data_IF_332774223067
#
_entry.id   IF_332774223067
#
_cell.length_a   1.000
_cell.length_b   1.000
_cell.length_c   1.000
_cell.angle_alpha   90.00
_cell.angle_beta   90.00
_cell.angle_gamma   90.00
#
_symmetry.space_group_name_H-M   'P 1'
#
loop_
_entity.id
_entity.type
_entity.pdbx_description
1 polymer ?
#
# COMPACT_ATOMS: atom_id res chain seq x y z
N UNK A 1 11.02 -15.32 -8.54
CA UNK A 1 10.36 -14.74 -7.56
C UNK A 1 9.45 -15.16 -7.20
N UNK A 2 9.54 -15.54 -5.51
CA UNK A 2 8.24 -16.20 -5.11
C UNK A 2 6.78 -14.78 -4.57
N UNK A 3 5.64 -15.13 -5.18
CA UNK A 3 4.91 -14.36 -5.10
C UNK A 3 4.11 -14.81 -3.53
N UNK A 4 4.58 -15.07 -2.82
CA UNK A 4 4.79 -15.38 -1.37
C UNK A 4 5.70 -14.99 -0.48
N UNK A 5 6.86 -14.23 -1.12
CA UNK A 5 7.81 -13.57 -0.21
C UNK A 5 7.51 -12.21 -0.58
N UNK A 6 6.39 -11.30 -1.05
CA UNK A 6 6.04 -10.80 -1.08
C UNK A 6 4.91 -9.48 -1.11
N UNK A 7 4.54 -8.92 0.02
CA UNK A 7 4.09 -8.33 0.78
C UNK A 7 3.15 -7.05 -0.07
N UNK A 8 1.51 -6.92 0.49
CA UNK A 8 0.94 -6.09 -0.42
C UNK A 8 0.51 -5.05 0.80
N UNK A 9 1.28 -3.76 0.76
CA UNK A 9 0.57 -2.83 1.50
C UNK A 9 0.18 -1.55 0.57
N UNK A 10 -1.12 -1.78 1.02
CA UNK A 10 -2.44 -0.46 1.47
C UNK A 10 -2.10 0.64 2.22
N UNK A 11 -1.89 1.95 1.71
CA UNK A 11 -1.62 3.05 2.42
C UNK A 11 -3.07 3.98 2.48
N UNK A 12 -3.74 3.87 3.79
CA UNK A 12 -4.87 4.55 3.79
C UNK A 12 -5.04 5.34 4.99
N UNK A 13 -4.04 5.89 5.44
CA UNK A 13 -3.66 6.82 6.65
C UNK A 13 -3.87 8.41 6.72
N UNK A 14 -4.35 8.43 5.51
CA UNK A 14 -3.74 10.26 4.96
C UNK A 14 -4.94 11.01 5.34
N UNK A 15 -4.70 11.92 6.33
CA UNK A 15 -5.22 12.81 6.65
C UNK A 15 -6.44 13.48 5.69
N UNK A 16 -6.27 13.04 4.41
CA UNK A 16 -7.03 13.71 3.32
C UNK A 16 -7.24 15.45 3.54
N UNK A 17 -6.54 16.24 4.05
CA UNK A 17 -6.62 17.52 4.43
C UNK A 17 -7.36 18.77 3.54
N UNK A 18 -6.83 18.29 2.01
CA UNK A 18 -7.87 18.88 0.93
C UNK A 18 -8.97 18.33 0.40
N UNK A 19 -9.13 17.28 0.58
CA UNK A 19 -10.32 16.83 -0.41
C UNK A 19 -11.28 16.79 0.73
N UNK A 20 -11.63 17.14 1.99
CA UNK A 20 -12.43 16.99 3.20
C UNK A 20 -12.38 15.38 3.97
N UNK A 21 -12.39 15.65 5.28
CA UNK A 21 -12.04 14.27 6.04
C UNK A 21 -12.45 13.02 5.81
N UNK A 22 -12.93 12.29 4.56
CA UNK A 22 -13.59 11.31 4.29
C UNK A 22 -13.45 11.35 2.63
N UNK A 23 -12.13 11.28 1.76
CA UNK A 23 -11.86 10.78 0.17
C UNK A 23 -11.98 9.56 0.39
N UNK A 24 -11.51 8.30 1.06
CA UNK A 24 -11.73 6.98 1.27
C UNK A 24 -13.29 6.22 0.98
N UNK A 25 -14.11 7.05 1.82
CA UNK A 25 -15.30 6.83 2.34
C UNK A 25 -16.27 7.63 0.90
N UNK A 26 -15.80 8.37 0.31
CA UNK A 26 -16.45 9.15 -0.84
C UNK A 26 -17.30 7.73 -1.85
N UNK A 27 -18.43 7.95 -2.23
CA UNK A 27 -19.05 6.88 -3.24
C UNK A 27 -18.51 6.83 -4.38
N UNK A 28 -18.24 5.55 -5.01
CA UNK A 28 -18.17 6.01 -6.22
C UNK A 28 -19.05 4.57 -6.73
N UNK A 29 -19.86 4.59 -7.33
CA UNK A 29 -21.00 3.93 -8.09
C UNK A 29 -21.74 2.87 -6.52
N UNK A 30 -21.91 4.01 -6.01
CA UNK A 30 -22.58 3.25 -4.16
C UNK A 30 -21.50 2.41 -3.19
N UNK A 31 -20.53 2.52 -3.28
CA UNK A 31 -19.45 1.74 -2.39
C UNK A 31 -18.44 2.35 -2.14
N UNK A 32 -17.91 2.82 -0.90
CA UNK A 32 -16.66 3.68 -0.81
C UNK A 32 -15.36 3.43 -1.12
N UNK A 33 -14.73 4.30 -1.50
CA UNK A 33 -13.48 4.60 -2.74
C UNK A 33 -12.56 3.50 -2.50
N UNK A 34 -12.15 3.22 -0.98
CA UNK A 34 -11.48 2.14 -0.77
C UNK A 34 -11.51 0.85 -0.75
N UNK A 35 -13.08 0.36 -0.61
CA UNK A 35 -13.61 -0.90 -0.88
C UNK A 35 -13.25 -1.63 -2.14
N UNK A 36 -13.29 -0.54 -3.04
CA UNK A 36 -12.76 -1.10 -4.62
C UNK A 36 -11.35 -1.68 -4.62
N UNK A 37 -10.16 -0.96 -3.83
CA UNK A 37 -8.98 -1.07 -3.64
C UNK A 37 -8.90 -2.70 -2.69
N UNK A 38 -9.07 -2.31 -1.37
CA UNK A 38 -9.30 -4.05 -0.92
C UNK A 38 -9.96 -5.31 -1.32
N UNK A 39 -11.46 -4.87 -2.10
CA UNK A 39 -11.89 -6.44 -2.92
C UNK A 39 -11.03 -6.91 -3.99
N UNK A 40 -10.34 -5.71 -4.91
CA UNK A 40 -9.59 -6.20 -6.02
C UNK A 40 -8.07 -7.34 -5.24
N UNK A 41 -7.48 -6.46 -4.08
CA UNK A 41 -6.50 -6.65 -3.35
C UNK A 41 -6.67 -7.99 -2.29
N UNK A 42 -7.73 -8.89 -2.00
CA UNK A 42 -7.98 -9.37 -1.21
C UNK A 42 -7.46 -11.05 -1.37
N UNK A 43 -7.18 -11.22 -2.75
CA UNK A 43 -6.45 -12.60 -3.43
C UNK A 43 -5.57 -13.53 -2.64
N UNK A 44 -5.82 -14.58 -2.81
CA UNK A 44 -4.61 -15.78 -1.80
C UNK A 44 -3.09 -15.23 -3.09
N UNK A 45 -3.31 -14.94 -4.23
CA UNK A 45 -1.97 -15.72 -4.59
C UNK A 45 -0.56 -14.71 -3.98
N UNK A 46 -0.64 -14.03 -3.27
CA UNK A 46 0.49 -13.07 -2.89
C UNK A 46 0.71 -13.18 -1.20
N UNK A 47 1.74 -12.64 -0.68
CA UNK A 47 1.99 -12.89 0.42
C UNK A 47 1.02 -11.84 1.38
N UNK A 48 1.26 -11.58 2.51
CA UNK A 48 0.33 -11.27 3.85
C UNK A 48 -0.06 -9.96 2.87
N UNK A 49 -1.06 -9.17 3.54
CA UNK A 49 -1.79 -8.31 3.14
C UNK A 49 -2.45 -7.04 4.25
N UNK A 50 -1.16 -6.09 3.79
CA UNK A 50 -1.31 -5.12 5.13
C UNK A 50 -1.97 -4.11 4.43
N UNK A 51 -3.05 -3.23 5.28
CA UNK A 51 -3.90 -1.54 5.21
C UNK A 51 -3.23 -1.68 6.32
N UNK A 52 -2.19 -0.06 6.14
CA UNK A 52 -2.20 1.17 7.20
C UNK A 52 -3.35 1.92 7.18
N UNK A 53 -3.99 2.50 8.37
CA UNK A 53 -4.92 3.37 8.50
C UNK A 53 -4.63 3.94 9.76
N UNK A 54 -5.11 5.33 9.44
CA UNK A 54 -5.22 6.54 10.93
C UNK A 54 -5.78 5.74 12.26
N UNK A 55 -6.23 6.04 13.09
CA UNK A 55 -6.67 5.67 14.45
C UNK A 55 -8.70 6.18 14.30
N UNK A 56 -8.52 7.08 13.05
CA UNK A 56 -10.11 7.41 13.20
C UNK A 56 -10.74 6.82 11.32
N UNK A 57 -10.35 5.66 11.06
CA UNK A 57 -10.89 4.52 10.20
C UNK A 57 -11.64 3.90 10.40
N UNK A 58 -12.79 4.14 9.73
CA UNK A 58 -14.15 3.08 9.94
C UNK A 58 -13.87 1.79 9.63
N UNK A 59 -13.36 1.04 10.66
CA UNK A 59 -13.28 -0.75 10.46
C UNK A 59 -14.43 -1.41 10.50
N UNK A 60 -16.40 -0.71 10.87
CA UNK A 60 -17.07 -0.70 10.84
C UNK A 60 -17.97 -0.95 9.66
N UNK A 61 -17.62 0.19 8.95
CA UNK A 61 -18.24 0.37 7.87
C UNK A 61 -16.97 -0.88 6.91
N UNK A 62 -16.14 -0.40 6.40
CA UNK A 62 -15.26 -1.02 5.80
C UNK A 62 -14.63 -2.56 6.06
N UNK A 63 -14.61 -3.38 5.21
CA UNK A 63 -14.83 -4.70 5.33
C UNK A 63 -13.19 -5.25 4.94
N UNK A 64 -12.44 -5.68 6.04
CA UNK A 64 -10.98 -5.47 6.02
C UNK A 64 -10.11 -7.11 6.21
N UNK A 65 -11.51 -7.74 6.56
CA UNK A 65 -10.92 -9.56 7.06
C UNK A 65 -9.71 -10.04 6.70
N UNK A 66 -9.40 -9.91 4.88
CA UNK A 66 -8.24 -10.61 4.11
C UNK A 66 -6.79 -9.96 4.72
N UNK A 67 -7.10 -8.67 4.84
CA UNK A 67 -6.20 -7.82 5.34
C UNK A 67 -5.17 -7.40 7.13
N UNK A 68 -3.99 -7.57 7.31
CA UNK A 68 -3.51 -7.29 8.58
C UNK A 68 -3.53 -5.97 8.55
N UNK A 69 -4.57 -5.20 9.21
CA UNK A 69 -4.36 -3.56 9.85
C UNK A 69 -3.43 -3.32 10.68
N UNK A 70 -2.70 -2.27 10.08
CA UNK A 70 -1.62 -1.21 11.49
C UNK A 70 -2.29 -0.43 11.44
N UNK A 71 -2.67 0.42 12.95
CA UNK A 71 -3.01 2.27 13.12
C UNK A 71 -1.49 2.62 13.02
N UNK A 72 -1.96 3.49 12.29
CA UNK A 72 -0.74 4.42 12.33
C UNK A 72 -0.63 6.15 13.32
N UNK A 73 -0.39 5.98 14.16
CA UNK A 73 -1.15 6.79 15.61
C UNK A 73 -0.34 8.57 14.74
N UNK A 74 1.02 8.16 14.29
CA UNK A 74 1.96 9.01 13.64
C UNK A 74 1.43 9.92 12.53
N UNK A 75 0.40 9.85 11.61
CA UNK A 75 -0.44 9.86 10.48
C UNK A 75 -0.21 11.34 10.47
N UNK A 76 -0.22 12.14 11.01
CA UNK A 76 0.03 13.64 10.87
C UNK A 76 1.44 13.81 10.37
N UNK A 77 2.40 12.81 11.12
CA UNK A 77 3.55 13.37 10.53
C UNK A 77 4.07 13.05 9.12
N UNK A 78 3.55 12.77 8.37
CA UNK A 78 3.40 12.47 6.95
C UNK A 78 3.65 11.04 6.66
N UNK A 79 3.58 11.01 5.30
CA UNK A 79 3.34 9.60 4.54
C UNK A 79 4.44 8.52 4.82
N UNK A 80 5.64 9.08 5.28
CA UNK A 80 6.90 8.27 5.96
C UNK A 80 6.48 7.60 7.11
N UNK A 81 5.84 8.17 8.09
CA UNK A 81 5.16 7.14 9.44
C UNK A 81 4.26 5.98 8.92
N UNK A 82 3.92 6.03 7.60
CA UNK A 82 2.83 4.76 7.48
C UNK A 82 4.01 3.63 6.65
N UNK A 83 4.47 4.23 5.87
CA UNK A 83 6.01 3.44 5.05
C UNK A 83 6.92 2.93 6.38
N UNK A 84 6.74 3.13 7.26
CA UNK A 84 8.07 2.82 8.18
C UNK A 84 6.99 1.51 8.75
N UNK A 85 6.00 2.16 9.38
CA UNK A 85 5.61 0.76 10.32
C UNK A 85 4.84 -0.06 9.33
N UNK A 86 4.83 0.08 8.28
CA UNK A 86 4.44 -1.51 7.03
C UNK A 86 5.97 -2.10 6.67
N UNK A 87 6.94 -1.22 6.68
CA UNK A 87 7.78 -1.89 6.63
C UNK A 87 8.87 -2.97 8.18
N UNK A 88 8.38 -2.27 9.18
CA UNK A 88 8.97 -3.10 10.37
C UNK A 88 7.65 -4.67 10.18
N UNK A 89 6.56 -4.38 10.24
CA UNK A 89 5.91 -5.63 9.59
C UNK A 89 6.48 -6.52 8.46
N UNK A 90 6.57 -6.19 7.49
CA UNK A 90 7.13 -6.50 6.64
C UNK A 90 8.69 -7.37 6.45
N UNK A 91 9.85 -6.56 7.47
CA UNK A 91 10.85 -6.87 7.64
C UNK A 91 10.76 -8.25 8.75
N UNK A 92 9.30 -7.91 9.90
CA UNK A 92 9.48 -9.18 11.04
C UNK A 92 8.64 -10.63 10.48
N UNK A 93 8.30 -10.89 9.43
CA UNK A 93 7.83 -11.66 8.22
C UNK A 93 8.68 -12.48 7.51
N UNK A 94 9.78 -11.14 7.05
CA UNK A 94 10.77 -12.18 6.66
C UNK A 94 10.64 -12.03 4.73
N UNK A 95 9.86 -11.16 4.70
CA UNK A 95 9.44 -11.05 3.22
C UNK A 95 10.44 -10.37 2.32
N UNK A 96 10.78 -10.36 0.99
CA UNK A 96 11.54 -10.19 0.09
C UNK A 96 11.53 -8.72 -0.74
N UNK A 97 10.52 -8.64 -0.56
CA UNK A 97 9.87 -7.01 -0.55
C UNK A 97 8.55 -6.65 -0.63
N UNK A 98 7.74 -5.53 -1.00
CA UNK A 98 6.24 -5.21 -0.93
C UNK A 98 6.46 -4.22 -2.16
N UNK A 99 5.03 -4.31 -2.51
CA UNK A 99 3.74 -3.02 -3.61
C UNK A 99 3.35 -2.43 -2.07
N UNK A 100 3.28 -0.79 -2.60
CA UNK A 100 2.63 0.05 -2.44
C UNK A 100 1.66 0.26 -3.00
N UNK A 101 0.29 0.28 -2.66
CA UNK A 101 -0.58 1.02 -3.31
C UNK A 101 -1.11 2.22 -2.38
N UNK A 102 -2.11 3.24 -2.68
CA UNK A 102 -2.81 3.67 -2.63
C UNK A 102 -4.52 3.62 -2.02
N UNK A 103 -4.79 3.79 -1.06
CA UNK A 103 -6.06 3.47 -0.46
C UNK A 103 -7.35 4.04 -1.64
N UNK A 104 -6.85 5.03 -2.45
CA UNK A 104 -7.71 6.34 -2.81
C UNK A 104 -8.09 5.94 -4.20
N UNK A 105 -7.16 5.33 -4.85
CA UNK A 105 -7.05 4.48 -6.52
C UNK A 105 -8.07 3.26 -6.69
N UNK A 106 -9.35 3.51 -7.07
CA UNK A 106 -9.68 2.53 -7.21
C UNK A 106 -9.97 1.62 -8.46
N UNK A 107 -9.13 2.17 -9.33
CA UNK A 107 -9.11 1.57 -10.79
C UNK A 107 -7.97 0.86 -10.50
N UNK A 108 -6.85 0.72 -9.96
CA UNK A 108 -5.45 -0.40 -9.82
C UNK A 108 -6.04 -1.96 -9.76
N UNK A 109 -5.72 -2.51 -11.03
CA UNK A 109 -5.91 -4.23 -10.37
C UNK A 109 -5.15 -4.49 -10.04
N UNK A 110 -4.60 -6.07 -9.95
CA UNK A 110 -3.77 -6.95 -9.97
C UNK A 110 -3.26 -7.35 -10.89
N UNK A 111 -3.81 -7.34 -11.82
CA UNK A 111 -3.01 -7.19 -13.01
C UNK A 111 -1.78 -6.36 -13.51
N UNK A 112 -2.15 -4.82 -12.96
CA UNK A 112 -1.21 -4.05 -13.27
C UNK A 112 0.03 -4.71 -12.12
N UNK A 113 -0.35 -5.19 -10.84
CA UNK A 113 1.18 -5.81 -10.39
C UNK A 113 1.89 -6.98 -11.32
N UNK A 114 0.70 -8.01 -11.69
CA UNK A 114 1.11 -8.79 -12.30
C UNK A 114 1.93 -8.10 -13.72
N UNK A 115 1.80 -7.43 -14.02
CA UNK A 115 2.42 -6.66 -15.44
C UNK A 115 3.70 -5.87 -14.46
N UNK A 116 4.33 -5.62 -13.68
CA UNK A 116 5.44 -4.86 -13.06
C UNK A 116 6.02 -6.26 -12.79
N UNK A 117 5.48 -7.59 -12.11
CA UNK A 117 6.24 -8.66 -11.49
C UNK A 117 6.76 -9.10 -12.78
N UNK A 118 6.49 -9.06 -14.21
CA UNK A 118 7.82 -9.38 -15.11
C UNK A 118 8.63 -8.55 -15.35
N UNK A 119 8.47 -7.72 -14.83
CA UNK A 119 9.82 -6.08 -15.27
C UNK A 119 10.37 -6.62 -14.20
N UNK A 120 9.91 -6.59 -13.23
CA UNK A 120 10.93 -7.07 -11.31
C UNK A 120 11.76 -8.45 -11.23
N UNK A 121 10.98 -9.45 -12.52
CA UNK A 121 11.71 -10.69 -12.33
C UNK A 121 13.40 -10.38 -13.29
N UNK A 122 13.35 -9.23 -13.91
CA UNK A 122 14.56 -8.94 -14.55
C UNK A 122 15.75 -8.23 -13.58
N UNK A 123 15.04 -7.56 -12.84
CA UNK A 123 15.99 -6.91 -12.05
C UNK A 123 15.07 -6.39 -10.58
N UNK A 124 15.52 -7.94 -9.63
CA UNK A 124 14.47 -7.91 -8.51
C UNK A 124 15.17 -6.77 -7.09
N UNK A 125 16.20 -6.35 -7.57
CA UNK A 125 16.63 -5.64 -6.51
C UNK A 125 16.57 -3.94 -6.92
N UNK A 126 15.89 -3.71 -7.65
CA UNK A 126 15.80 -2.19 -8.24
C UNK A 126 14.31 -1.58 -7.79
N UNK A 127 14.06 -0.78 -6.70
CA UNK A 127 12.52 0.19 -7.03
C UNK A 127 12.10 0.07 -8.36
N UNK A 128 10.88 -0.52 -8.54
CA UNK A 128 10.14 -0.71 -9.98
C UNK A 128 8.46 0.14 -9.70
N UNK A 129 8.24 1.13 -10.06
CA UNK A 129 6.91 1.92 -10.05
C UNK A 129 6.40 2.14 -11.30
N UNK A 130 5.25 2.39 -11.41
CA UNK A 130 4.20 2.39 -12.70
C UNK A 130 4.73 4.36 -13.01
N UNK A 131 4.86 4.51 -14.36
CA UNK A 131 5.04 5.85 -14.79
C UNK A 131 3.90 6.68 -15.45
N UNK A 132 3.08 7.52 -15.32
CA UNK A 132 2.40 8.03 -16.15
C UNK A 132 1.92 9.49 -16.07
N UNK A 133 2.36 9.79 -17.70
CA UNK A 133 2.59 11.43 -18.28
C UNK A 133 3.97 11.69 -17.36
N UNK A 134 4.95 10.83 -17.35
CA UNK A 134 6.40 11.93 -16.94
C UNK A 134 5.86 11.50 -14.97
N UNK A 135 5.23 11.38 -14.50
CA UNK A 135 5.38 11.13 -12.88
C UNK A 135 5.21 9.49 -12.69
N UNK A 136 5.62 9.28 -11.74
CA UNK A 136 6.16 7.99 -10.65
C UNK A 136 5.21 7.49 -10.17
N UNK A 137 4.25 6.77 -10.32
CA UNK A 137 3.12 6.64 -9.24
C UNK A 137 2.78 4.94 -8.39
N UNK A 138 1.88 4.36 -8.70
CA UNK A 138 1.64 3.14 -8.02
C UNK A 138 1.23 2.20 -8.45
N UNK A 139 0.86 1.10 -9.25
CA UNK A 139 1.46 0.04 -7.71
C UNK A 139 3.44 0.63 -7.71
N UNK A 140 4.31 0.64 -6.46
CA UNK A 140 5.27 0.62 -6.57
C UNK A 140 6.28 -0.38 -6.05
N UNK A 141 6.58 -1.09 -6.50
CA UNK A 141 7.65 -2.67 -5.57
C UNK A 141 8.68 -1.86 -4.95
N UNK A 142 9.05 -2.12 -3.60
CA UNK A 142 10.26 -1.89 -3.18
C UNK A 142 10.96 -3.56 -2.85
N UNK A 143 12.34 -3.39 -2.92
CA UNK A 143 12.66 -4.81 -2.48
C UNK A 143 13.76 -4.63 -1.40
N UNK A 144 13.81 -5.97 -0.82
CA UNK A 144 14.49 -6.04 1.17
C UNK A 144 15.76 -4.65 1.30
N UNK A 145 16.85 -4.72 0.42
CA UNK A 145 17.80 -4.01 0.56
C UNK A 145 17.50 -2.48 0.62
N UNK A 146 16.20 -2.23 0.11
CA UNK A 146 16.03 -0.44 0.70
C UNK A 146 14.87 -0.45 1.94
N UNK A 147 14.82 -1.37 3.02
CA UNK A 147 13.68 -1.47 3.70
C UNK A 147 14.73 0.01 4.65
N UNK A 148 15.84 -0.38 5.45
CA UNK A 148 17.06 0.21 6.11
C UNK A 148 16.44 1.72 5.58
N UNK A 149 16.29 2.28 4.24
CA UNK A 149 16.42 3.13 3.63
C UNK A 149 15.21 3.94 3.94
N UNK A 150 14.13 3.13 3.64
CA UNK A 150 12.36 3.28 4.13
C UNK A 150 12.40 3.70 5.83
N UNK A 151 12.95 3.08 6.46
CA UNK A 151 13.13 2.79 8.25
C UNK A 151 13.50 4.60 8.42
N UNK A 152 14.54 4.91 7.46
CA UNK A 152 15.44 6.46 7.97
C UNK A 152 14.77 7.32 7.21
N UNK A 153 13.24 7.79 6.83
CA UNK A 153 12.40 8.61 5.74
C UNK A 153 12.22 9.53 7.34
N UNK A 154 11.73 10.60 7.22
CA UNK A 154 11.46 11.86 7.64
C UNK A 154 10.41 13.05 7.24
N UNK A 155 9.07 12.65 7.73
CA UNK A 155 8.24 13.77 6.91
C UNK A 155 7.86 13.20 5.48
N UNK A 156 7.13 14.17 4.69
CA UNK A 156 6.91 14.01 3.71
C UNK A 156 8.35 13.76 2.24
N UNK A 157 9.44 13.40 2.84
CA UNK A 157 10.82 13.98 1.86
C UNK A 157 11.41 13.05 2.04
#
# INVERSE_FOLDING_TARGET
MDREKIAIVILAAGASKRFGSRKLLSQLKGKPLISYVLNEFCIESYGKKILVVNPYFPLDIVKCERFKILINNNYENGLATSLIIAVNEVLSEGYDGFFILLGDMPFLMVTDIERLLKVIQKDPNCIIAFRYNGIKGFPTYVPKRYFDRVLSLKGDR
#
